data_IF_904518053821
#
_entry.id   IF_904518053821
#
_cell.length_a   1.000
_cell.length_b   1.000
_cell.length_c   1.000
_cell.angle_alpha   90.00
_cell.angle_beta   90.00
_cell.angle_gamma   90.00
#
_symmetry.space_group_name_H-M   'P 1'
#
loop_
_entity.id
_entity.type
_entity.pdbx_description
1 polymer ?
#
# COMPACT_ATOMS: atom_id res chain seq x y z
N UNK A 1 -7.24 -2.28 25.96
CA UNK A 1 -5.98 -2.22 24.69
C UNK A 1 -6.32 -1.28 23.08
N UNK A 2 -5.74 -0.57 22.75
CA UNK A 2 -6.11 0.34 21.52
C UNK A 2 -6.23 -0.71 20.05
N UNK A 3 -5.41 -1.82 20.16
CA UNK A 3 -6.09 -3.06 19.07
C UNK A 3 -7.19 -3.67 18.89
N UNK A 4 -7.75 -3.58 20.24
CA UNK A 4 -9.90 -4.45 20.25
C UNK A 4 -10.26 -3.95 19.28
N UNK A 5 -10.65 -2.01 19.59
CA UNK A 5 -11.54 -1.24 18.12
C UNK A 5 -10.72 -1.64 16.75
N UNK A 6 -9.55 -1.43 16.83
CA UNK A 6 -9.20 -1.46 15.30
C UNK A 6 -9.49 -2.62 14.80
N UNK A 7 -9.35 -3.95 15.22
CA UNK A 7 -9.55 -4.97 14.72
C UNK A 7 -11.13 -5.34 14.77
N UNK A 8 -11.91 -5.07 15.91
CA UNK A 8 -13.25 -4.58 15.26
C UNK A 8 -13.98 -3.90 14.39
N UNK A 9 -13.25 -3.29 13.91
CA UNK A 9 -13.57 -1.70 12.95
C UNK A 9 -13.53 -2.73 11.63
N UNK A 10 -12.10 -3.13 11.81
CA UNK A 10 -11.29 -3.98 10.39
C UNK A 10 -12.11 -5.72 10.11
N UNK A 11 -12.59 -5.75 11.17
CA UNK A 11 -13.73 -7.08 10.85
C UNK A 11 -14.64 -6.85 10.45
N UNK A 12 -14.99 -5.51 10.32
CA UNK A 12 -16.49 -5.05 9.72
C UNK A 12 -16.39 -4.50 7.99
N UNK A 13 -14.73 -4.02 7.88
CA UNK A 13 -14.76 -3.80 6.50
C UNK A 13 -14.26 -4.67 6.00
N UNK A 14 -13.88 -5.69 6.60
CA UNK A 14 -13.21 -7.48 5.95
C UNK A 14 -14.43 -7.75 5.40
N UNK A 15 -15.73 -8.03 5.98
CA UNK A 15 -16.62 -8.87 5.84
C UNK A 15 -17.88 -7.93 4.98
N UNK A 16 -17.39 -7.36 4.67
CA UNK A 16 -18.15 -6.03 3.46
C UNK A 16 -17.61 -6.53 1.86
N UNK A 17 -18.60 -6.11 1.03
CA UNK A 17 -18.39 -6.70 -0.50
C UNK A 17 -16.62 -5.46 -0.56
N UNK A 18 -16.20 -6.02 -1.74
CA UNK A 18 -15.25 -5.36 -2.50
C UNK A 18 -15.22 -3.62 -2.97
N UNK A 19 -16.03 -3.67 -3.34
CA UNK A 19 -16.80 -2.30 -3.63
C UNK A 19 -17.14 -1.24 -2.19
N UNK A 20 -17.67 -1.63 -1.21
CA UNK A 20 -17.72 -1.17 -0.20
C UNK A 20 -16.22 -0.88 0.32
N UNK A 21 -15.34 -1.83 0.34
CA UNK A 21 -13.96 -1.58 0.67
C UNK A 21 -13.15 -0.79 -0.35
N UNK A 22 -13.45 -0.46 -1.13
CA UNK A 22 -12.89 0.42 -2.55
C UNK A 22 -13.10 1.21 -1.56
N UNK A 23 -14.38 2.15 -1.55
CA UNK A 23 -15.21 3.25 -1.23
C UNK A 23 -14.58 3.82 0.52
N UNK A 24 -14.38 3.10 1.38
CA UNK A 24 -13.67 3.39 2.19
C UNK A 24 -12.15 3.42 2.29
N UNK A 25 -12.14 2.64 1.65
CA UNK A 25 -10.39 2.87 1.14
C UNK A 25 -9.73 4.49 0.28
N UNK A 26 -10.90 5.07 -0.23
CA UNK A 26 -10.99 5.98 -0.80
C UNK A 26 -11.48 7.13 0.03
N UNK A 27 -12.09 7.02 1.06
CA UNK A 27 -12.38 7.82 1.66
C UNK A 27 -11.56 8.36 2.95
N UNK A 28 -10.77 7.43 3.62
CA UNK A 28 -9.53 7.13 4.57
C UNK A 28 -8.28 7.70 3.65
N UNK A 29 -8.30 7.69 2.43
CA UNK A 29 -6.67 8.17 1.73
C UNK A 29 -7.54 9.75 1.33
N UNK A 30 -8.54 10.09 1.45
CA UNK A 30 -8.95 11.42 0.91
C UNK A 30 -8.51 12.43 2.33
N UNK A 31 -8.64 12.01 3.49
CA UNK A 31 -8.06 12.76 4.67
C UNK A 31 -6.69 12.68 5.04
N UNK A 32 -6.01 11.87 4.11
CA UNK A 32 -4.42 12.12 4.00
C UNK A 32 -4.27 12.84 3.00
N UNK A 33 -5.12 13.86 2.42
CA UNK A 33 -4.45 15.05 1.37
C UNK A 33 -3.85 14.46 0.07
N UNK A 34 -3.93 13.81 -0.39
CA UNK A 34 -3.50 13.26 -1.73
C UNK A 34 -3.52 13.91 -2.71
N UNK A 35 -2.99 13.82 -3.84
CA UNK A 35 -3.06 14.66 -4.86
C UNK A 35 -2.43 15.88 -4.56
N UNK A 36 -1.99 16.03 -6.11
CA UNK A 36 -1.54 17.57 -6.19
C UNK A 36 -1.36 18.87 -5.66
N UNK A 37 -2.65 19.10 -5.61
CA UNK A 37 -3.59 20.12 -4.96
C UNK A 37 -3.81 20.04 -3.67
N UNK A 38 -3.49 18.51 -2.88
CA UNK A 38 -3.83 18.23 -1.66
C UNK A 38 -5.20 18.31 -1.07
N UNK A 39 -6.05 18.00 -2.20
CA UNK A 39 -7.47 18.19 -2.02
C UNK A 39 -8.17 16.60 -1.86
N UNK A 40 -7.30 15.25 -1.44
CA UNK A 40 -7.65 14.32 -1.41
C UNK A 40 -8.01 13.64 -2.81
N UNK A 41 -7.40 14.08 -3.97
CA UNK A 41 -7.81 13.25 -5.05
C UNK A 41 -6.70 12.06 -5.58
N UNK A 42 -7.64 11.20 -5.94
CA UNK A 42 -6.97 9.25 -5.70
C UNK A 42 -7.92 9.17 -7.78
N UNK A 43 -7.15 8.77 -8.51
CA UNK A 43 -7.24 8.65 -9.87
C UNK A 43 -7.51 6.94 -9.67
N UNK A 44 -8.85 6.14 -9.87
CA UNK A 44 -9.02 5.15 -9.40
C UNK A 44 -10.03 4.65 -10.98
N UNK A 45 -8.69 3.10 -11.67
CA UNK A 45 -8.86 2.13 -12.46
C UNK A 45 -9.72 1.45 -12.48
N UNK A 46 -10.79 0.77 -12.98
CA UNK A 46 -11.32 -0.73 -12.66
C UNK A 46 -10.24 -1.57 -13.67
N UNK A 47 -9.92 -2.43 -13.55
CA UNK A 47 -9.23 -4.24 -13.75
C UNK A 47 -10.26 -5.06 -14.00
N UNK A 48 -10.10 -5.66 -14.89
CA UNK A 48 -11.12 -7.32 -14.98
C UNK A 48 -10.74 -7.81 -12.98
N UNK A 49 -9.72 -7.91 -12.58
CA UNK A 49 -9.34 -8.78 -11.43
C UNK A 49 -9.34 -7.85 -10.01
N UNK A 50 -8.98 -6.27 -10.28
CA UNK A 50 -8.78 -5.65 -9.53
C UNK A 50 -8.67 -3.73 -9.78
N UNK A 51 -9.22 -2.96 -8.11
CA UNK A 51 -9.03 -1.81 -8.87
C UNK A 51 -7.70 -1.17 -8.67
N UNK A 52 -7.18 -0.11 -9.74
CA UNK A 52 -5.94 0.12 -9.34
C UNK A 52 -6.37 1.72 -8.84
N UNK A 53 -5.82 2.41 -7.49
CA UNK A 53 -5.78 3.65 -6.92
C UNK A 53 -3.95 4.52 -7.25
N UNK A 54 -4.47 4.49 -8.40
CA UNK A 54 -2.78 5.81 -8.29
C UNK A 54 -2.85 7.13 -7.08
N UNK A 55 -1.90 7.40 -6.53
CA UNK A 55 -1.62 7.89 -5.43
C UNK A 55 -0.57 9.38 -5.76
N UNK A 56 -1.08 10.19 -6.33
CA UNK A 56 -0.02 10.99 -7.01
C UNK A 56 -0.17 12.34 -6.84
N UNK A 57 0.66 13.06 -5.61
CA UNK A 57 1.75 12.44 -4.94
C UNK A 57 0.57 11.33 -3.60
N UNK A 58 1.10 10.59 -3.09
CA UNK A 58 0.68 9.88 -1.97
C UNK A 58 1.05 10.74 -0.86
N UNK A 59 -0.14 11.24 -0.17
CA UNK A 59 -0.28 12.48 0.49
C UNK A 59 0.53 12.43 1.76
N UNK A 60 1.35 11.38 2.39
CA UNK A 60 1.84 11.34 3.14
C UNK A 60 3.60 11.01 3.18
N UNK A 61 3.69 9.54 3.13
CA UNK A 61 5.30 9.15 2.96
C UNK A 61 5.74 9.72 1.50
N UNK A 62 5.05 9.40 0.59
CA UNK A 62 5.07 9.82 -0.91
C UNK A 62 5.76 11.63 -1.37
N UNK A 63 4.35 12.54 -0.76
CA UNK A 63 5.13 13.95 -0.43
C UNK A 63 6.06 14.34 0.02
N UNK A 64 6.68 14.04 1.21
CA UNK A 64 7.51 14.07 2.11
C UNK A 64 9.06 13.58 1.56
N UNK A 65 8.88 12.09 0.93
CA UNK A 65 9.53 11.64 0.04
C UNK A 65 10.20 12.73 -1.07
N UNK A 66 9.27 13.22 -1.43
CA UNK A 66 9.73 14.22 -2.94
C UNK A 66 9.85 15.39 -2.62
N UNK A 67 9.34 15.98 -1.28
CA UNK A 67 9.77 16.93 -0.77
C UNK A 67 11.34 17.14 -0.05
N UNK A 68 11.79 16.23 0.26
CA UNK A 68 13.24 15.60 0.40
C UNK A 68 14.16 15.40 -0.85
N UNK A 69 13.34 15.06 -1.51
CA UNK A 69 14.54 14.71 -3.00
C UNK A 69 14.78 15.93 -4.02
N UNK A 70 13.75 16.77 -3.62
CA UNK A 70 13.81 18.09 -4.13
C UNK A 70 14.27 19.53 -3.40
N UNK A 71 14.73 19.00 -2.50
CA UNK A 71 15.35 20.10 -1.44
C UNK A 71 14.28 20.85 -1.09
N UNK A 72 13.30 21.06 -0.90
CA UNK A 72 12.43 21.45 -0.55
C UNK A 72 11.50 21.07 1.04
N UNK A 73 12.41 20.50 1.65
CA UNK A 73 12.38 19.67 3.26
C UNK A 73 13.03 20.84 3.89
N UNK A 74 12.71 21.36 5.13
CA UNK A 74 13.85 22.65 5.98
C UNK A 74 14.84 21.19 6.57
N UNK A 75 14.03 20.25 6.89
CA UNK A 75 14.91 19.60 7.87
C UNK A 75 14.96 18.07 6.96
N UNK A 76 15.81 17.69 5.67
CA UNK A 76 15.45 16.17 5.70
C UNK A 76 16.53 15.50 6.15
N UNK A 77 17.43 15.65 7.35
CA UNK A 77 18.42 14.92 8.36
C UNK A 77 16.96 14.38 8.47
N UNK A 78 15.82 14.88 9.56
CA UNK A 78 15.22 13.93 9.85
C UNK A 78 14.37 12.75 9.05
N UNK A 79 14.54 12.76 7.86
CA UNK A 79 13.56 11.76 6.93
C UNK A 79 14.71 10.79 6.79
N UNK A 80 14.17 9.64 7.55
CA UNK A 80 14.78 8.16 7.48
C UNK A 80 14.73 7.42 6.34
N UNK A 81 15.51 6.64 5.77
CA UNK A 81 15.24 5.32 4.51
C UNK A 81 15.80 3.85 5.55
N UNK A 82 14.99 3.31 5.21
CA UNK A 82 15.71 1.90 5.50
C UNK A 82 16.85 1.16 4.62
N UNK A 83 18.14 0.79 5.19
CA UNK A 83 19.19 0.52 5.13
C UNK A 83 19.47 -0.70 4.72
N UNK A 84 18.55 -1.56 4.32
CA UNK A 84 18.70 -3.06 4.02
C UNK A 84 16.91 -2.91 3.27
N UNK A 85 16.67 -4.32 2.22
CA UNK A 85 15.66 -5.08 1.95
C UNK A 85 14.97 -5.86 2.81
N UNK A 86 14.09 -6.08 2.83
CA UNK A 86 13.27 -7.02 3.98
C UNK A 86 12.18 -7.19 3.77
N UNK A 87 11.07 -8.26 4.56
CA UNK A 87 10.11 -8.32 4.58
C UNK A 87 8.66 -6.34 4.50
N UNK A 88 9.32 -5.85 5.67
CA UNK A 88 8.94 -4.15 5.68
C UNK A 88 9.12 -3.44 4.68
N UNK A 89 9.89 -3.66 3.47
CA UNK A 89 10.17 -2.40 2.53
C UNK A 89 10.12 -3.43 1.39
N UNK A 90 9.07 -4.45 1.30
CA UNK A 90 8.78 -5.39 0.26
C UNK A 90 10.08 -5.91 -0.46
N UNK A 91 10.92 -6.26 -0.02
CA UNK A 91 11.94 -6.74 -0.61
C UNK A 91 12.80 -5.57 -1.32
N UNK A 92 12.98 -4.38 -0.60
CA UNK A 92 13.23 -3.30 -1.60
C UNK A 92 14.64 -2.11 -0.50
N UNK A 93 15.18 -1.83 -0.94
CA UNK A 93 16.38 -1.18 -0.38
C UNK A 93 15.95 0.71 -0.01
N UNK A 94 16.16 1.68 0.50
CA UNK A 94 16.06 2.99 0.36
C UNK A 94 14.28 3.15 0.01
N UNK A 95 13.37 2.14 1.21
CA UNK A 95 12.14 2.54 1.18
C UNK A 95 12.03 3.72 2.45
N UNK A 96 11.24 4.53 2.11
CA UNK A 96 11.27 6.17 3.51
C UNK A 96 10.52 4.90 4.31
N UNK A 97 10.74 5.27 6.14
CA UNK A 97 10.50 4.42 7.20
C UNK A 97 8.91 4.90 7.56
N UNK A 98 8.42 5.79 7.01
CA UNK A 98 6.95 5.96 7.19
C UNK A 98 6.41 5.18 5.95
N UNK A 99 6.92 4.68 4.84
CA UNK A 99 6.50 4.18 3.79
C UNK A 99 6.27 2.62 3.92
N UNK A 100 6.78 2.16 4.93
CA UNK A 100 7.11 0.79 5.62
C UNK A 100 5.99 0.38 6.31
N UNK A 101 5.40 1.57 6.88
CA UNK A 101 3.80 1.09 7.37
C UNK A 101 2.80 0.69 6.34
N UNK A 102 2.70 0.76 5.47
CA UNK A 102 2.19 0.28 4.25
C UNK A 102 1.85 -0.98 4.15
N UNK A 103 3.26 -1.78 4.15
CA UNK A 103 3.74 -2.94 4.22
C UNK A 103 3.12 -4.11 5.12
N UNK A 104 3.43 -3.06 6.66
CA UNK A 104 2.83 -3.38 7.70
C UNK A 104 1.54 -4.00 7.92
N UNK A 105 0.49 -2.64 7.32
CA UNK A 105 -0.51 -2.67 7.86
C UNK A 105 -1.23 -3.61 6.77
N UNK A 106 -1.13 -2.92 5.46
CA UNK A 106 -2.27 -3.41 4.54
C UNK A 106 -1.68 -4.86 3.82
N UNK A 107 -0.55 -5.56 4.14
CA UNK A 107 -0.28 -6.63 3.35
C UNK A 107 0.32 -7.49 4.42
N UNK A 108 1.39 -7.70 5.83
CA UNK A 108 1.75 -8.20 6.51
C UNK A 108 0.50 -8.72 7.48
N UNK A 109 -0.03 -7.75 8.57
CA UNK A 109 -1.07 -7.74 9.33
C UNK A 109 -2.83 -8.10 8.72
N UNK A 110 -2.78 -7.70 7.19
CA UNK A 110 -3.69 -7.84 6.96
C UNK A 110 -3.45 -9.47 6.49
N UNK A 111 -2.42 -10.39 6.20
CA UNK A 111 -2.20 -11.93 6.14
C UNK A 111 -2.43 -12.51 7.13
N UNK A 112 -2.05 -11.87 8.16
CA UNK A 112 -2.16 -12.57 9.53
C UNK A 112 -3.47 -12.65 10.15
N UNK A 113 -3.83 -11.20 9.92
CA UNK A 113 -5.69 -11.67 10.26
C UNK A 113 -6.32 -12.09 9.38
N UNK A 114 -6.58 -12.35 8.16
CA UNK A 114 -7.59 -12.21 6.91
C UNK A 114 -6.80 -13.19 6.26
N UNK A 115 -5.64 -13.67 6.00
CA UNK A 115 -5.51 -15.02 5.34
C UNK A 115 -4.50 -14.05 3.53
N UNK A 116 -5.07 -12.86 3.27
CA UNK A 116 -4.63 -12.17 2.19
C UNK A 116 -4.38 -10.62 2.35
N UNK A 117 -3.74 -10.02 1.52
CA UNK A 117 -3.42 -8.49 1.47
C UNK A 117 -5.05 -7.95 1.76
N UNK A 118 -4.75 -6.65 2.11
CA UNK A 118 -6.27 -6.28 2.16
C UNK A 118 -5.74 -5.06 0.98
N UNK A 119 -4.49 -4.92 0.92
CA UNK A 119 -4.34 -3.63 -0.18
C UNK A 119 -2.76 -3.96 -0.78
N UNK A 120 -2.41 -4.16 -1.93
CA UNK A 120 -1.08 -4.13 -2.51
C UNK A 120 -0.95 -2.94 -2.49
N UNK A 121 0.49 -2.31 -1.90
CA UNK A 121 1.01 -1.50 -1.93
C UNK A 121 2.28 -1.46 -3.15
N UNK A 122 2.47 -0.62 -4.11
CA UNK A 122 3.82 -0.34 -4.97
C UNK A 122 4.01 0.70 -4.70
N UNK A 123 5.48 0.64 -4.08
CA UNK A 123 6.34 1.71 -3.58
C UNK A 123 6.74 1.77 -5.00
N UNK A 124 7.15 3.32 -5.39
CA UNK A 124 7.54 3.57 -6.62
C UNK A 124 9.12 3.42 -6.60
N UNK A 125 9.59 3.68 -7.14
CA UNK A 125 11.45 3.70 -7.44
C UNK A 125 12.09 5.11 -6.87
N UNK A 126 11.14 6.32 -8.27
CA UNK A 126 11.52 7.68 -7.83
C UNK A 126 10.40 8.24 -7.17
N UNK A 127 11.23 9.35 -6.19
CA UNK A 127 9.98 10.17 -5.66
C UNK A 127 8.67 10.60 -6.48
N UNK A 128 8.91 11.18 -7.65
CA UNK A 128 8.15 11.97 -8.13
C UNK A 128 6.97 10.99 -9.12
N UNK A 129 7.25 9.70 -8.76
CA UNK A 129 6.23 8.62 -9.64
C UNK A 129 5.24 8.49 -8.62
N UNK A 130 3.97 8.23 -8.91
CA UNK A 130 3.17 7.79 -7.88
C UNK A 130 2.90 6.31 -6.92
N UNK A 131 2.91 6.61 -6.18
CA UNK A 131 2.40 5.23 -5.10
C UNK A 131 1.37 4.38 -6.09
N UNK A 132 0.78 3.14 -5.83
CA UNK A 132 -0.02 2.78 -6.85
C UNK A 132 -0.65 1.34 -5.77
N UNK A 133 -1.81 1.59 -5.29
CA UNK A 133 -2.31 0.58 -4.44
C UNK A 133 -3.32 -0.26 -5.73
N UNK A 134 -3.16 -1.38 -5.23
CA UNK A 134 -3.86 -2.84 -5.93
C UNK A 134 -5.27 -3.21 -4.53
N UNK A 135 -6.10 -3.37 -5.62
CA UNK A 135 -7.22 -3.84 -4.40
C UNK A 135 -7.96 -4.83 -5.00
N UNK A 136 -7.65 -6.61 -5.37
CA UNK A 136 -8.04 -7.29 -6.11
C UNK A 136 -9.55 -7.71 -5.25
N UNK A 137 -10.16 -7.85 -6.53
CA UNK A 137 -11.54 -8.36 -6.58
C UNK A 137 -12.04 -9.65 -6.13
N UNK A 138 -11.37 -10.63 -6.08
CA UNK A 138 -10.88 -12.04 -5.49
C UNK A 138 -10.09 -12.24 -5.27
N UNK A 139 -9.67 -12.43 -3.48
CA UNK A 139 -8.32 -12.40 -3.38
C UNK A 139 -7.65 -13.81 -3.52
N UNK A 140 -7.86 -14.89 -4.26
CA UNK A 140 -7.56 -15.95 -4.77
C UNK A 140 -7.11 -15.53 -6.09
N UNK A 141 -6.90 -14.31 -6.79
CA UNK A 141 -6.43 -13.99 -7.85
C UNK A 141 -5.17 -13.02 -7.63
N UNK A 142 -4.52 -13.17 -5.98
CA UNK A 142 -3.41 -11.98 -5.84
C UNK A 142 -2.32 -13.18 -6.10
N UNK A 143 -1.70 -12.53 -6.49
CA UNK A 143 -0.34 -13.54 -7.15
C UNK A 143 0.69 -13.82 -6.15
N UNK A 144 1.28 -14.97 -5.86
CA UNK A 144 2.05 -15.30 -4.73
C UNK A 144 3.09 -14.36 -4.40
N UNK A 145 3.43 -14.03 -5.02
CA UNK A 145 4.53 -12.57 -5.32
C UNK A 145 4.51 -11.74 -4.12
N UNK A 146 3.57 -11.39 -3.95
CA UNK A 146 2.80 -10.42 -3.14
C UNK A 146 2.97 -10.43 -1.76
N UNK A 147 2.58 -11.80 -1.52
CA UNK A 147 2.26 -12.72 -0.27
C UNK A 147 4.62 -12.65 0.48
N UNK A 148 5.19 -13.67 -0.88
CA UNK A 148 6.45 -13.32 -0.63
C UNK A 148 7.07 -12.86 -0.53
N UNK A 149 7.27 -11.65 -1.07
CA UNK A 149 7.71 -10.42 -0.83
C UNK A 149 8.01 -9.60 0.99
N UNK A 150 7.03 -9.86 1.44
CA UNK A 150 6.95 -9.45 2.90
C UNK A 150 6.96 -11.01 3.72
N UNK A 151 7.37 -11.81 3.25
CA UNK A 151 8.06 -13.07 3.96
C UNK A 151 6.78 -13.83 4.18
N UNK A 152 5.85 -13.85 3.88
CA UNK A 152 4.57 -14.72 3.91
C UNK A 152 4.65 -16.02 3.06
N UNK A 153 3.97 -16.97 3.40
CA UNK A 153 3.35 -18.29 3.23
C UNK A 153 2.57 -18.09 1.42
N UNK A 154 2.25 -17.88 0.47
CA UNK A 154 1.60 -17.90 -0.58
C UNK A 154 0.03 -19.08 0.07
N UNK A 155 -0.66 -18.79 -0.18
CA UNK A 155 -2.21 -19.85 -0.64
C UNK A 155 -1.94 -20.87 -1.74
N UNK A 156 -1.86 -22.28 -1.58
CA UNK A 156 -1.39 -23.42 -2.38
C UNK A 156 -2.67 -22.83 -3.34
N UNK A 157 -1.66 -22.99 -4.62
CA UNK A 157 -2.59 -22.20 -5.82
C UNK A 157 -2.39 -20.83 -6.62
N UNK A 158 -2.13 -19.78 -5.56
CA UNK A 158 -2.27 -18.91 -5.79
C UNK A 158 -1.45 -18.48 -7.23
N UNK A 159 -1.92 -17.75 -8.15
CA UNK A 159 -1.66 -17.23 -9.46
C UNK A 159 -0.05 -16.79 -9.30
N UNK A 160 0.89 -16.83 -10.13
CA UNK A 160 1.95 -16.04 -10.33
C UNK A 160 2.07 -15.05 -11.44
N UNK A 161 2.67 -13.98 -11.07
CA UNK A 161 3.04 -13.06 -12.08
C UNK A 161 4.10 -13.35 -13.42
N UNK A 162 3.16 -12.85 -15.08
CA UNK A 162 3.92 -13.02 -15.46
C UNK A 162 5.50 -12.61 -15.51
N UNK A 163 6.05 -13.13 -16.46
CA UNK A 163 7.94 -12.61 -15.98
C UNK A 163 7.58 -11.40 -17.30
N UNK A 164 6.69 -10.74 -17.78
CA UNK A 164 6.52 -9.88 -18.25
C UNK A 164 6.41 -8.53 -17.95
N UNK A 165 6.27 -8.27 -16.91
CA UNK A 165 5.60 -7.30 -15.55
C UNK A 165 6.69 -7.15 -14.81
N UNK A 166 7.74 -5.78 -14.82
CA UNK A 166 8.47 -5.23 -14.03
C UNK A 166 7.44 -5.11 -12.44
#
# INVERSE_FOLDING_TARGET
>A
VLGSYYKARYDRVMASDVTTQLQLTIEGLRGHLMGKDRQGEIEVTEEADRYVLKLDPCGSGGVARQRVESGKEPRPDLFGFSKKAGPLTWGKAKVCYYCAHCSMVNEILAIENYGHPMRITEYPEKAEDACVWYIYKDPKKIPAEYYERVGKKAPTGAPRMSKDKP
#
